data_IF_887129662848
#
_entry.id   IF_887129662848
#
_cell.length_a   1.000
_cell.length_b   1.000
_cell.length_c   1.000
_cell.angle_alpha   90.00
_cell.angle_beta   90.00
_cell.angle_gamma   90.00
#
_symmetry.space_group_name_H-M   'P 1'
#
loop_
_entity.id
_entity.type
_entity.pdbx_description
1 polymer ?
#
# COMPACT_ATOMS: atom_id res chain seq x y z
N UNK A 1 -12.37 -52.88 25.70
CA UNK A 1 -10.99 -52.30 24.49
C UNK A 1 -12.52 -51.84 23.43
N UNK A 2 -11.44 -51.20 22.38
CA UNK A 2 -11.76 -50.15 21.09
C UNK A 2 -12.88 -48.95 21.02
N UNK A 3 -12.25 -48.08 20.79
CA UNK A 3 -12.14 -47.06 20.19
C UNK A 3 -10.90 -45.95 20.57
N UNK A 4 -10.08 -45.78 19.83
CA UNK A 4 -8.71 -45.53 19.12
C UNK A 4 -8.30 -45.92 18.09
N UNK A 5 -8.91 -45.78 17.09
CA UNK A 5 -8.36 -45.15 15.63
C UNK A 5 -9.78 -44.52 14.65
N UNK A 6 -10.06 -43.26 15.10
CA UNK A 6 -10.25 -42.67 14.16
C UNK A 6 -9.31 -41.09 14.57
N UNK A 7 -7.88 -41.66 13.66
CA UNK A 7 -7.30 -40.69 13.42
C UNK A 7 -7.24 -40.00 11.68
N UNK A 8 -8.19 -39.28 11.77
CA UNK A 8 -8.50 -37.70 10.90
C UNK A 8 -7.55 -38.16 9.43
N UNK A 9 -8.49 -38.67 8.64
CA UNK A 9 -7.75 -39.14 7.19
C UNK A 9 -7.27 -37.35 6.39
N UNK A 10 -7.86 -36.40 6.94
CA UNK A 10 -7.82 -34.97 7.06
C UNK A 10 -6.49 -34.59 6.99
N UNK A 11 -5.91 -34.64 8.69
CA UNK A 11 -4.59 -34.48 9.07
C UNK A 11 -3.18 -35.20 8.29
N UNK A 12 -3.59 -36.39 7.45
CA UNK A 12 -2.88 -37.29 6.77
C UNK A 12 -2.78 -36.60 5.46
N UNK A 13 -3.89 -36.27 5.03
CA UNK A 13 -3.88 -35.48 3.22
C UNK A 13 -3.52 -34.55 3.61
N UNK A 14 -3.33 -33.32 4.78
CA UNK A 14 -2.58 -32.29 4.82
C UNK A 14 -0.98 -32.17 5.08
N UNK A 15 -0.46 -33.76 5.38
CA UNK A 15 0.98 -33.80 6.02
C UNK A 15 1.09 -34.40 4.96
N UNK A 16 0.47 -35.11 3.82
CA UNK A 16 1.13 -35.61 2.26
C UNK A 16 1.55 -34.23 1.56
N UNK A 17 0.51 -33.22 1.70
CA UNK A 17 0.36 -31.94 0.90
C UNK A 17 1.45 -31.40 1.15
N UNK A 18 2.35 -30.80 2.69
CA UNK A 18 3.03 -30.48 3.23
C UNK A 18 4.17 -30.90 2.72
N UNK A 19 4.50 -32.31 2.40
CA UNK A 19 5.70 -33.12 2.51
C UNK A 19 6.21 -32.46 0.52
N UNK A 20 4.77 -32.45 -0.28
CA UNK A 20 5.02 -32.24 -1.57
C UNK A 20 5.63 -30.49 -1.83
N UNK A 21 4.99 -30.19 -0.81
CA UNK A 21 4.64 -28.50 -1.09
C UNK A 21 6.45 -27.75 -0.50
N UNK A 22 6.46 -28.61 0.54
CA UNK A 22 8.07 -28.69 0.56
C UNK A 22 9.08 -28.94 -0.22
N UNK A 23 9.22 -30.05 -1.05
CA UNK A 23 9.76 -30.42 -2.48
C UNK A 23 9.81 -29.98 -3.18
N UNK A 24 8.86 -29.13 -3.86
CA UNK A 24 8.69 -28.10 -4.81
C UNK A 24 9.17 -27.10 -5.21
N UNK A 25 9.39 -26.28 -3.92
CA UNK A 25 10.08 -24.93 -4.29
C UNK A 25 11.19 -24.64 -5.06
N UNK A 26 11.69 -25.74 -5.89
CA UNK A 26 12.97 -25.74 -6.52
C UNK A 26 12.58 -25.91 -8.01
N UNK A 27 11.57 -26.33 -8.49
CA UNK A 27 11.43 -26.59 -9.92
C UNK A 27 9.54 -26.05 -10.40
N UNK A 28 9.82 -24.58 -10.91
CA UNK A 28 8.74 -24.22 -11.93
C UNK A 28 9.78 -23.11 -12.56
N UNK A 29 10.55 -23.63 -13.71
CA UNK A 29 10.93 -22.88 -14.46
C UNK A 29 9.83 -23.13 -16.16
N UNK A 30 9.82 -22.08 -16.87
CA UNK A 30 9.11 -21.81 -17.64
C UNK A 30 7.64 -22.15 -18.09
N UNK A 31 6.79 -20.52 -18.37
CA UNK A 31 5.98 -20.77 -19.06
C UNK A 31 6.31 -19.64 -20.02
N UNK A 32 6.59 -19.27 -21.01
CA UNK A 32 6.52 -18.92 -22.37
C UNK A 32 5.47 -18.50 -23.07
N UNK A 33 5.10 -17.59 -23.28
CA UNK A 33 3.98 -16.77 -24.33
C UNK A 33 4.30 -15.71 -24.64
N UNK A 34 4.79 -15.49 -26.12
CA UNK A 34 5.16 -14.63 -26.99
C UNK A 34 4.78 -13.19 -27.29
N UNK A 35 5.76 -12.36 -27.91
CA UNK A 35 5.95 -11.23 -28.54
C UNK A 35 4.29 -10.98 -29.15
N UNK A 36 3.82 -9.82 -29.04
CA UNK A 36 3.07 -9.15 -30.27
C UNK A 36 4.32 -7.54 -30.79
N UNK A 37 4.27 -7.61 -32.12
CA UNK A 37 5.74 -7.03 -32.59
C UNK A 37 5.64 -5.51 -32.26
N UNK A 38 5.98 -5.12 -32.99
CA UNK A 38 6.61 -2.94 -32.73
C UNK A 38 5.73 -2.70 -34.26
N UNK A 39 5.10 -1.01 -34.21
CA UNK A 39 4.64 -0.13 -35.29
C UNK A 39 6.05 0.75 -34.89
N UNK A 40 6.42 1.13 -36.21
CA UNK A 40 7.51 2.44 -36.07
C UNK A 40 7.80 3.78 -35.57
N UNK A 41 8.41 4.16 -35.14
CA UNK A 41 9.04 5.37 -35.43
C UNK A 41 8.49 7.01 -35.07
N UNK A 42 8.73 7.52 -34.36
CA UNK A 42 9.61 9.00 -34.76
C UNK A 42 10.52 9.13 -33.58
N UNK A 43 11.53 9.73 -34.20
CA UNK A 43 13.13 10.05 -33.59
C UNK A 43 12.76 11.88 -33.51
N UNK A 44 13.02 12.80 -32.55
CA UNK A 44 14.92 13.20 -32.94
C UNK A 44 15.75 13.17 -32.01
N UNK A 45 16.77 13.39 -32.35
CA UNK A 45 17.96 13.23 -31.71
C UNK A 45 18.18 14.05 -30.68
N UNK A 46 18.92 14.08 -29.87
CA UNK A 46 20.51 14.84 -29.30
C UNK A 46 21.50 14.27 -28.53
N UNK A 47 22.67 14.19 -28.99
CA UNK A 47 23.78 13.70 -28.42
C UNK A 47 24.33 14.09 -26.96
N UNK A 48 25.17 12.58 -26.64
CA UNK A 48 26.01 12.53 -25.84
C UNK A 48 26.37 13.16 -24.58
N UNK A 49 26.85 12.52 -23.43
CA UNK A 49 27.85 13.36 -22.51
C UNK A 49 28.05 11.78 -21.51
N UNK A 50 29.62 11.44 -22.31
CA UNK A 50 30.01 9.83 -21.81
C UNK A 50 30.10 10.66 -19.23
N UNK A 51 30.23 9.67 -18.94
CA UNK A 51 30.57 8.64 -18.01
C UNK A 51 30.98 7.75 -17.89
N UNK A 52 31.83 7.38 -17.83
CA UNK A 52 32.29 5.71 -17.59
C UNK A 52 32.45 5.49 -15.96
N UNK A 53 31.54 4.14 -15.96
CA UNK A 53 31.42 3.90 -14.41
C UNK A 53 32.30 2.87 -14.77
N UNK A 54 33.27 2.56 -13.69
CA UNK A 54 33.97 1.47 -13.63
C UNK A 54 34.05 0.56 -11.98
N UNK A 55 33.50 -0.86 -12.72
CA UNK A 55 32.89 -1.45 -11.70
C UNK A 55 34.12 -2.07 -10.98
N UNK A 56 33.78 -2.08 -9.46
CA UNK A 56 34.26 -3.36 -8.35
C UNK A 56 32.80 -3.95 -7.81
N UNK A 57 33.17 -5.10 -8.09
CA UNK A 57 32.44 -6.21 -7.23
C UNK A 57 33.07 -6.67 -5.49
N UNK A 58 31.89 -6.22 -5.12
CA UNK A 58 31.94 -6.88 -3.56
C UNK A 58 31.17 -7.71 -3.09
N UNK A 59 30.80 -9.16 -2.98
CA UNK A 59 29.48 -9.67 -2.88
C UNK A 59 29.89 -9.55 -1.11
N UNK A 60 28.94 -8.83 -0.37
CA UNK A 60 28.26 -9.38 0.87
C UNK A 60 26.99 -9.31 1.04
N UNK A 61 26.45 -11.07 1.16
CA UNK A 61 25.17 -11.00 1.36
C UNK A 61 25.41 -10.85 2.97
N UNK A 62 24.40 -10.08 3.68
CA UNK A 62 23.65 -10.38 5.08
C UNK A 62 22.39 -9.87 5.07
N UNK A 63 21.80 -10.91 4.97
CA UNK A 63 20.27 -11.15 5.12
C UNK A 63 20.08 -10.89 6.63
N UNK A 64 19.05 -9.88 7.06
CA UNK A 64 18.43 -9.82 8.17
C UNK A 64 17.45 -10.57 8.72
N UNK A 65 17.87 -11.54 9.24
CA UNK A 65 16.84 -12.30 10.02
C UNK A 65 15.68 -12.33 11.42
N UNK A 66 14.89 -11.25 11.41
CA UNK A 66 13.61 -10.53 11.93
C UNK A 66 12.61 -12.03 12.48
N UNK A 67 13.44 -13.07 13.30
CA UNK A 67 12.73 -13.88 13.85
C UNK A 67 11.90 -13.22 15.13
N UNK A 68 10.45 -12.73 15.36
CA UNK A 68 10.25 -12.23 16.32
C UNK A 68 9.62 -13.00 17.75
N UNK A 69 10.55 -13.47 19.10
CA UNK A 69 10.51 -14.25 20.41
C UNK A 69 8.74 -14.24 20.44
N UNK A 70 8.10 -15.55 20.18
CA UNK A 70 6.83 -15.43 21.44
C UNK A 70 7.67 -16.55 22.86
N UNK A 71 7.38 -15.28 24.19
CA UNK A 71 7.49 -15.40 25.24
C UNK A 71 6.25 -15.92 26.00
N UNK A 72 6.37 -17.10 26.80
CA UNK A 72 5.33 -17.68 27.23
C UNK A 72 5.97 -17.91 29.21
N UNK A 73 5.39 -17.39 29.52
CA UNK A 73 6.52 -17.40 31.16
C UNK A 73 5.88 -18.73 31.65
N UNK A 74 7.45 -19.32 32.49
CA UNK A 74 7.33 -20.39 33.59
C UNK A 74 7.98 -19.72 34.85
N UNK A 75 7.15 -20.30 35.77
CA UNK A 75 6.78 -19.79 37.03
C UNK A 75 8.42 -20.38 37.94
N UNK A 76 8.82 -19.58 39.08
CA UNK A 76 9.05 -19.62 40.17
C UNK A 76 9.43 -21.49 40.46
N UNK A 77 11.03 -21.83 40.83
CA UNK A 77 11.47 -21.71 42.41
C UNK A 77 12.88 -22.37 42.41
N UNK A 78 13.30 -21.85 43.60
CA UNK A 78 14.69 -22.17 43.65
C UNK A 78 15.25 -22.99 44.43
N UNK A 79 16.79 -23.48 44.26
CA UNK A 79 17.47 -23.80 45.63
C UNK A 79 18.87 -23.87 45.32
N UNK A 80 20.04 -23.35 45.77
CA UNK A 80 21.45 -22.67 45.93
C UNK A 80 22.09 -24.71 45.88
N UNK A 81 23.40 -24.73 45.60
CA UNK A 81 24.47 -24.56 45.92
C UNK A 81 25.52 -25.15 44.66
N UNK A 82 27.04 -23.86 45.11
CA UNK A 82 28.73 -24.17 44.47
C UNK A 82 28.85 -25.64 44.10
N UNK A 83 29.97 -25.55 43.04
CA UNK A 83 31.17 -26.11 43.18
C UNK A 83 31.32 -26.54 41.48
N UNK A 84 32.58 -26.36 40.96
CA UNK A 84 33.11 -26.01 39.81
C UNK A 84 32.74 -25.39 38.64
N UNK A 85 33.66 -25.72 37.51
CA UNK A 85 33.31 -25.54 36.02
C UNK A 85 33.30 -26.71 35.44
N UNK A 86 32.79 -27.33 35.01
CA UNK A 86 32.46 -28.38 34.09
C UNK A 86 33.52 -27.98 32.60
N UNK A 87 34.26 -28.75 31.71
CA UNK A 87 35.06 -28.27 30.94
C UNK A 87 34.42 -27.66 29.41
N UNK A 88 34.80 -26.54 28.98
CA UNK A 88 34.01 -25.54 28.00
C UNK A 88 33.70 -27.00 26.61
N UNK A 89 32.33 -27.34 26.45
CA UNK A 89 31.73 -28.09 25.93
C UNK A 89 31.95 -27.14 24.44
N UNK A 90 31.94 -27.33 23.40
CA UNK A 90 32.11 -26.36 22.02
C UNK A 90 30.35 -26.80 22.24
N UNK A 91 29.92 -25.82 21.85
CA UNK A 91 28.48 -25.96 21.54
C UNK A 91 28.61 -26.00 20.01
N UNK A 92 28.62 -27.18 19.78
CA UNK A 92 28.33 -27.65 18.14
C UNK A 92 27.32 -26.95 17.49
N UNK A 93 27.99 -25.59 16.49
CA UNK A 93 26.88 -24.86 16.16
C UNK A 93 26.52 -25.91 14.42
N UNK A 94 24.92 -25.86 15.30
CA UNK A 94 24.61 -26.91 14.11
C UNK A 94 24.47 -26.05 12.76
N UNK A 95 24.24 -26.84 11.21
CA UNK A 95 24.92 -27.18 10.42
C UNK A 95 23.20 -26.06 10.26
N UNK A 96 23.12 -25.06 9.29
CA UNK A 96 22.09 -24.75 8.54
C UNK A 96 21.28 -25.72 7.85
N UNK A 97 21.48 -26.68 7.71
CA UNK A 97 20.61 -28.15 7.36
C UNK A 97 19.92 -28.59 8.34
N UNK A 98 20.79 -29.30 9.03
CA UNK A 98 19.96 -29.32 11.03
C UNK A 98 18.87 -28.82 11.26
N UNK A 99 18.96 -27.26 11.46
CA UNK A 99 18.02 -25.89 11.91
C UNK A 99 16.84 -26.15 10.70
N UNK A 100 16.96 -26.36 9.24
CA UNK A 100 15.58 -26.46 8.47
C UNK A 100 15.11 -27.53 8.82
N UNK A 101 15.56 -28.82 9.53
CA UNK A 101 15.35 -29.96 9.53
C UNK A 101 14.09 -29.53 10.47
N UNK A 102 14.94 -29.40 11.57
CA UNK A 102 14.52 -29.21 13.54
C UNK A 102 13.18 -28.20 13.33
N UNK A 103 13.71 -27.20 12.36
CA UNK A 103 11.92 -26.40 12.08
C UNK A 103 10.95 -27.14 11.07
N UNK A 104 11.41 -27.53 10.87
CA UNK A 104 10.16 -28.71 9.42
C UNK A 104 9.43 -29.88 10.34
N UNK A 105 10.67 -30.46 11.56
CA UNK A 105 10.05 -31.14 12.53
C UNK A 105 8.73 -30.52 13.56
N UNK A 106 9.39 -29.46 13.79
CA UNK A 106 8.87 -28.57 14.80
C UNK A 106 7.32 -28.48 14.44
N UNK A 107 7.38 -27.80 12.73
CA UNK A 107 6.49 -27.41 11.89
C UNK A 107 5.40 -28.72 11.81
N UNK A 108 6.00 -29.40 11.84
CA UNK A 108 5.11 -30.74 11.49
C UNK A 108 4.22 -31.37 12.94
N UNK A 109 4.80 -31.18 14.26
CA UNK A 109 4.40 -31.54 15.58
C UNK A 109 3.25 -30.97 15.05
N UNK A 110 3.60 -29.18 15.37
CA UNK A 110 2.20 -28.32 15.64
C UNK A 110 1.19 -28.69 14.68
N UNK A 111 1.52 -28.43 13.32
CA UNK A 111 0.41 -29.18 12.05
C UNK A 111 -0.90 -30.42 12.87
N UNK A 112 -0.03 -31.03 13.12
CA UNK A 112 -0.21 -32.43 13.68
C UNK A 112 -1.58 -32.28 15.03
N UNK A 113 -1.30 -30.97 15.70
CA UNK A 113 -2.33 -30.73 17.04
C UNK A 113 -3.36 -29.55 16.83
N UNK A 114 -3.19 -29.08 15.39
CA UNK A 114 -4.08 -28.16 15.27
C UNK A 114 -5.84 -28.76 15.11
N UNK A 115 -6.71 -28.10 15.28
CA UNK A 115 -8.07 -28.16 15.10
C UNK A 115 -8.36 -28.27 13.64
N UNK A 116 -9.33 -28.49 13.10
CA UNK A 116 -9.52 -28.68 12.02
C UNK A 116 -9.84 -27.26 11.54
N UNK A 117 -10.47 -26.21 12.26
CA UNK A 117 -10.39 -25.03 11.50
C UNK A 117 -8.98 -24.33 11.72
N UNK A 118 -8.40 -24.74 12.73
CA UNK A 118 -6.63 -23.81 12.71
C UNK A 118 -6.15 -24.09 11.67
N UNK A 119 -6.13 -25.44 11.24
CA UNK A 119 -5.18 -26.35 9.98
C UNK A 119 -6.23 -25.37 8.91
N UNK A 120 -7.17 -25.14 8.46
CA UNK A 120 -7.71 -24.58 7.61
C UNK A 120 -7.01 -23.15 7.43
N UNK A 121 -7.17 -22.04 8.05
CA UNK A 121 -6.79 -20.90 8.71
C UNK A 121 -4.89 -21.28 8.16
N UNK A 122 -4.67 -21.65 8.76
CA UNK A 122 -2.86 -22.45 8.55
C UNK A 122 -2.59 -22.17 6.73
N UNK A 123 -3.51 -23.18 6.34
CA UNK A 123 -3.22 -23.49 5.16
C UNK A 123 -3.67 -22.66 3.55
N UNK A 124 -4.53 -21.74 4.15
CA UNK A 124 -5.02 -20.41 3.42
C UNK A 124 -3.84 -19.15 4.19
N UNK A 125 -3.25 -18.82 5.14
CA UNK A 125 -2.51 -18.17 5.44
C UNK A 125 -1.43 -18.79 4.67
N UNK A 126 -0.56 -19.82 4.83
CA UNK A 126 0.72 -20.39 3.74
C UNK A 126 0.58 -20.01 2.82
N UNK A 127 -0.29 -20.69 1.80
CA UNK A 127 -0.50 -20.94 0.63
C UNK A 127 -1.23 -19.26 -0.16
N UNK A 128 -1.22 -18.06 0.83
CA UNK A 128 -1.50 -16.74 0.39
C UNK A 128 -0.44 -15.92 -0.25
N UNK A 129 -0.66 -15.68 -1.58
CA UNK A 129 0.29 -14.87 -2.32
C UNK A 129 -0.49 -13.92 -3.43
N UNK A 130 0.22 -13.06 -3.53
CA UNK A 130 -0.27 -11.84 -4.67
C UNK A 130 0.36 -12.57 -5.90
N UNK A 131 -0.59 -12.88 -7.03
CA UNK A 131 -0.18 -13.23 -8.47
C UNK A 131 1.09 -12.16 -8.78
N UNK A 132 2.07 -13.13 -8.96
CA UNK A 132 3.43 -12.03 -9.68
C UNK A 132 2.89 -11.12 -11.12
N UNK A 133 2.62 -11.74 -12.00
CA UNK A 133 1.99 -10.79 -12.92
C UNK A 133 1.23 -9.58 -12.86
N UNK A 134 0.18 -9.55 -11.81
CA UNK A 134 -0.51 -8.47 -11.10
C UNK A 134 0.44 -7.76 -10.70
N UNK A 135 1.32 -7.68 -9.72
CA UNK A 135 2.12 -6.87 -9.20
C UNK A 135 3.13 -6.19 -10.34
N UNK A 136 3.46 -6.91 -11.14
CA UNK A 136 4.42 -6.80 -12.34
C UNK A 136 3.80 -6.13 -12.94
N UNK A 137 2.70 -5.68 -13.59
CA UNK A 137 1.94 -5.17 -14.07
C UNK A 137 1.77 -3.57 -13.77
N UNK A 138 1.52 -3.54 -12.39
CA UNK A 138 1.11 -2.54 -11.23
C UNK A 138 2.77 -1.67 -11.30
N UNK A 139 3.56 -2.45 -11.12
CA UNK A 139 4.64 -1.64 -10.65
C UNK A 139 5.27 -0.97 -12.21
N UNK A 140 5.15 -1.82 -13.12
CA UNK A 140 5.84 -1.09 -14.59
C UNK A 140 4.57 0.13 -14.92
N UNK A 141 3.48 0.16 -14.51
CA UNK A 141 2.60 1.10 -14.89
C UNK A 141 3.04 2.44 -13.62
N UNK A 142 3.89 2.23 -13.05
CA UNK A 142 4.24 3.25 -11.96
C UNK A 142 5.61 3.80 -12.13
N UNK A 143 6.64 2.75 -12.65
CA UNK A 143 7.97 2.70 -13.13
C UNK A 143 8.11 3.61 -14.46
N UNK A 144 7.33 3.23 -15.27
CA UNK A 144 7.60 3.32 -17.00
C UNK A 144 8.42 2.64 -17.69
N UNK A 145 9.47 1.50 -16.53
CA UNK A 145 9.82 0.80 -16.66
C UNK A 145 9.71 -1.00 -16.85
N UNK A 146 10.48 -2.30 -17.40
CA UNK A 146 10.64 -3.31 -17.30
C UNK A 146 11.19 -3.98 -15.79
N UNK A 147 10.88 -4.24 -15.00
CA UNK A 147 10.92 -4.87 -13.78
C UNK A 147 11.33 -6.50 -13.59
N UNK A 148 12.42 -6.61 -12.84
CA UNK A 148 13.10 -7.63 -12.51
C UNK A 148 12.04 -8.87 -11.59
N UNK A 149 11.39 -9.99 -12.19
CA UNK A 149 11.30 -11.15 -11.15
C UNK A 149 11.29 -10.61 -9.86
N UNK A 150 12.67 -11.19 -9.43
CA UNK A 150 13.56 -10.54 -7.60
C UNK A 150 12.33 -9.89 -7.09
N UNK A 151 12.28 -8.54 -7.62
CA UNK A 151 11.77 -7.40 -7.08
C UNK A 151 10.74 -8.01 -7.17
N UNK A 152 10.06 -8.13 -8.22
CA UNK A 152 8.34 -8.97 -7.98
C UNK A 152 8.08 -9.38 -6.49
N UNK A 153 8.97 -10.71 -6.47
CA UNK A 153 8.67 -11.43 -5.58
C UNK A 153 8.91 -10.46 -3.96
N UNK A 154 10.25 -9.71 -4.20
CA UNK A 154 9.99 -9.18 -3.19
C UNK A 154 9.12 -8.43 -2.47
N UNK A 155 8.53 -7.44 -3.30
CA UNK A 155 7.36 -6.16 -3.25
C UNK A 155 5.96 -7.12 -3.01
N UNK A 156 5.99 -8.95 -3.65
CA UNK A 156 4.71 -9.58 -3.08
C UNK A 156 4.99 -10.27 -1.74
N UNK A 157 6.10 -10.30 -1.01
CA UNK A 157 6.78 -10.85 0.53
C UNK A 157 6.20 -9.42 0.95
N UNK A 158 6.33 -8.32 0.85
CA UNK A 158 6.82 -6.89 1.54
C UNK A 158 5.05 -6.64 1.69
N UNK A 159 4.09 -6.99 0.62
CA UNK A 159 2.73 -6.51 0.26
C UNK A 159 2.04 -7.18 1.19
N UNK A 160 2.82 -9.04 1.49
CA UNK A 160 1.99 -9.96 2.45
C UNK A 160 2.30 -9.84 4.04
N UNK A 161 3.28 -8.96 4.31
CA UNK A 161 3.17 -8.44 5.58
C UNK A 161 2.87 -7.71 5.68
N UNK A 162 2.52 -6.68 5.34
CA UNK A 162 1.40 -5.53 5.74
C UNK A 162 0.36 -5.87 5.70
N UNK A 163 0.05 -7.14 4.57
CA UNK A 163 -1.40 -7.24 4.93
C UNK A 163 -1.86 -8.32 6.23
N UNK A 164 -0.63 -8.80 6.84
CA UNK A 164 -0.65 -9.92 7.81
C UNK A 164 -0.35 -8.61 9.10
N UNK A 165 0.17 -8.00 8.94
CA UNK A 165 0.26 -6.87 10.52
C UNK A 165 -1.19 -5.85 10.28
N UNK A 166 -2.16 -5.61 9.40
CA UNK A 166 -3.28 -4.79 9.37
C UNK A 166 -4.32 -5.56 9.73
N UNK A 167 -4.32 -7.07 8.96
CA UNK A 167 -5.55 -8.28 9.66
C UNK A 167 -5.07 -8.42 11.17
N UNK A 168 -3.79 -8.81 11.86
CA UNK A 168 -3.76 -8.69 13.35
C UNK A 168 -3.91 -8.04 14.20
N UNK A 169 -4.17 -6.86 13.79
CA UNK A 169 -4.08 -5.36 14.81
C UNK A 169 -5.68 -5.31 14.21
N UNK A 170 -6.51 -5.21 13.16
CA UNK A 170 -7.60 -5.67 13.13
C UNK A 170 -8.11 -6.12 13.75
N UNK A 171 -7.95 -7.52 14.02
CA UNK A 171 -8.70 -8.61 14.97
C UNK A 171 -7.88 -8.21 16.73
N UNK A 172 -7.20 -7.51 16.55
CA UNK A 172 -7.05 -7.03 18.29
C UNK A 172 -7.99 -5.76 18.25
N UNK A 173 -8.23 -4.98 17.53
CA UNK A 173 -9.34 -3.47 17.69
C UNK A 173 -10.64 -4.51 17.42
N UNK A 174 -10.91 -5.54 17.08
CA UNK A 174 -12.42 -5.98 17.02
C UNK A 174 -12.48 -6.75 18.58
N UNK A 175 -11.42 -7.63 19.06
CA UNK A 175 -11.55 -8.21 20.08
C UNK A 175 -11.73 -7.09 21.64
N UNK A 176 -10.75 -6.17 21.72
CA UNK A 176 -10.93 -4.96 22.35
C UNK A 176 -12.25 -4.33 22.17
N UNK A 177 -12.98 -4.26 21.26
CA UNK A 177 -14.09 -3.40 21.35
C UNK A 177 -15.40 -4.70 21.64
N UNK A 178 -15.19 -6.03 21.69
CA UNK A 178 -16.11 -6.62 22.28
C UNK A 178 -17.30 -7.75 20.83
N UNK A 179 -16.54 -7.02 19.32
CA UNK A 179 -17.22 -7.75 18.39
C UNK A 179 -16.55 -8.92 18.13
N UNK A 180 -17.85 -9.95 17.20
CA UNK A 180 -17.55 -11.22 17.08
C UNK A 180 -18.02 -11.17 15.32
N UNK A 181 -17.29 -11.66 14.63
CA UNK A 181 -17.77 -12.14 13.45
C UNK A 181 -16.97 -11.72 11.91
N UNK A 182 -16.89 -11.58 11.13
CA UNK A 182 -16.16 -10.93 10.16
C UNK A 182 -15.89 -9.27 10.28
N UNK A 183 -13.99 -9.33 10.03
CA UNK A 183 -13.88 -7.71 10.21
C UNK A 183 -13.89 -6.99 9.10
N UNK A 184 -14.92 -6.06 9.46
CA UNK A 184 -15.51 -5.11 9.23
C UNK A 184 -14.59 -3.60 8.66
N UNK A 185 -14.88 -2.94 7.60
CA UNK A 185 -14.21 -2.32 7.50
C UNK A 185 -13.72 -0.77 8.61
N UNK A 186 -14.51 -0.85 9.92
CA UNK A 186 -14.05 -0.23 10.97
C UNK A 186 -13.41 -0.33 11.37
N UNK A 187 -12.79 -2.00 11.40
CA UNK A 187 -11.64 -2.48 12.38
C UNK A 187 -10.43 -2.22 11.49
N UNK A 188 -10.01 -2.42 10.27
CA UNK A 188 -8.95 -2.39 9.21
C UNK A 188 -8.76 -0.83 8.71
N UNK A 189 -9.74 0.35 9.78
CA UNK A 189 -9.23 1.41 9.29
C UNK A 189 -8.51 2.34 10.69
N UNK A 190 -9.06 1.68 11.53
CA UNK A 190 -8.88 1.78 13.24
C UNK A 190 -7.46 0.68 12.94
N UNK A 191 -7.04 -0.05 12.58
CA UNK A 191 -6.07 -0.87 12.61
C UNK A 191 -4.59 -0.25 11.88
N UNK A 192 -5.30 0.78 11.02
CA UNK A 192 -3.98 1.15 10.08
C UNK A 192 -3.95 2.78 10.72
N UNK A 193 -4.65 3.36 11.24
CA UNK A 193 -4.49 4.41 12.02
C UNK A 193 -3.37 3.82 13.09
N UNK A 194 -3.61 3.21 13.80
CA UNK A 194 -2.58 2.23 15.33
C UNK A 194 -1.53 2.32 14.77
N UNK A 195 -1.54 1.24 13.48
CA UNK A 195 -0.14 1.23 12.82
C UNK A 195 1.00 2.41 12.55
N UNK A 196 0.09 3.28 12.33
CA UNK A 196 1.01 4.43 11.75
C UNK A 196 1.27 5.57 12.67
N UNK A 197 0.39 5.43 14.21
CA UNK A 197 0.90 5.94 14.88
C UNK A 197 2.36 5.19 15.71
N UNK A 198 2.01 3.89 15.78
CA UNK A 198 3.54 2.99 16.42
C UNK A 198 4.60 3.22 15.34
N UNK A 199 4.73 4.09 14.19
CA UNK A 199 5.49 3.98 13.15
C UNK A 199 5.83 2.94 12.70
N UNK A 200 4.72 1.48 12.60
CA UNK A 200 5.29 0.50 11.89
C UNK A 200 5.02 0.78 10.42
N UNK A 201 3.42 1.45 10.16
CA UNK A 201 3.59 1.93 8.25
C UNK A 201 3.95 3.51 8.59
N UNK A 202 5.13 3.83 7.75
CA UNK A 202 5.17 5.16 7.61
C UNK A 202 4.17 6.21 7.55
N UNK A 203 3.98 7.24 7.91
CA UNK A 203 3.08 7.97 7.85
C UNK A 203 3.80 8.64 6.67
N UNK A 204 3.03 8.76 5.77
CA UNK A 204 3.73 9.82 4.26
C UNK A 204 3.03 11.13 4.86
N UNK A 205 4.00 11.58 6.02
CA UNK A 205 4.27 12.97 5.93
C UNK A 205 5.98 13.18 4.68
N UNK A 206 5.51 13.59 3.26
CA UNK A 206 6.41 13.88 2.89
C UNK A 206 7.11 15.12 3.37
N UNK A 207 8.08 14.82 4.24
CA UNK A 207 9.22 15.97 5.04
C UNK A 207 10.13 16.08 4.51
N UNK A 208 10.03 15.99 3.35
CA UNK A 208 10.55 17.07 2.14
C UNK A 208 10.26 17.32 0.70
N UNK A 209 9.10 18.22 0.39
CA UNK A 209 9.25 19.15 -0.85
C UNK A 209 10.79 18.92 -1.93
N UNK A 210 10.09 18.25 -2.89
CA UNK A 210 11.04 18.17 -4.26
C UNK A 210 11.17 19.55 -4.12
N UNK A 211 12.77 19.98 -4.24
CA UNK A 211 13.68 21.22 -4.95
C UNK A 211 12.59 22.53 -5.00
N UNK A 212 11.68 22.43 -5.97
CA UNK A 212 10.91 22.76 -6.92
C UNK A 212 9.31 23.32 -6.36
N UNK A 213 9.02 22.56 -5.45
CA UNK A 213 7.98 22.86 -4.52
C UNK A 213 7.88 23.63 -3.38
N UNK A 214 9.22 23.52 -2.96
CA UNK A 214 9.01 24.52 -1.65
C UNK A 214 9.03 26.27 -2.27
N UNK A 215 7.59 26.53 -1.37
CA UNK A 215 7.39 28.17 -1.40
C UNK A 215 6.86 28.80 0.27
N UNK A 216 7.17 29.83 0.03
CA UNK A 216 7.13 30.70 0.69
C UNK A 216 5.74 30.94 0.77
N UNK A 217 4.53 30.44 2.21
CA UNK A 217 3.06 30.96 2.20
C UNK A 217 2.44 31.11 3.25
N UNK A 218 0.85 31.32 3.09
CA UNK A 218 0.28 31.35 4.64
C UNK A 218 -0.84 30.27 4.68
N UNK A 219 -0.98 29.89 5.64
CA UNK A 219 -2.26 28.90 6.22
C UNK A 219 -2.97 29.94 7.48
N UNK A 220 -3.86 29.94 7.72
CA UNK A 220 -4.69 29.86 8.80
C UNK A 220 -5.04 28.76 9.78
N UNK A 221 -3.87 29.77 10.90
CA UNK A 221 -4.44 28.63 12.06
C UNK A 221 -4.81 29.56 13.51
N UNK A 222 -5.80 29.29 14.41
CA UNK A 222 -6.61 29.94 15.26
C UNK A 222 -6.80 31.32 15.12
N UNK A 223 -7.55 31.43 14.01
CA UNK A 223 -8.12 32.91 13.67
C UNK A 223 -7.13 33.42 13.65
N UNK A 224 -5.11 33.25 12.59
CA UNK A 224 -4.78 34.21 12.75
C UNK A 224 -4.16 33.39 11.53
N UNK A 225 -3.26 34.82 10.84
CA UNK A 225 -2.83 33.83 9.78
C UNK A 225 -1.17 33.66 9.96
N UNK A 226 -0.79 32.50 9.61
CA UNK A 226 1.06 31.59 9.95
C UNK A 226 1.52 31.54 8.36
N UNK A 227 2.49 32.06 8.33
CA UNK A 227 3.18 31.80 7.30
C UNK A 227 4.78 31.59 7.31
N UNK A 228 5.12 30.36 6.29
CA UNK A 228 6.19 30.59 6.43
C UNK A 228 7.01 29.45 5.36
N UNK A 229 8.41 28.95 5.42
CA UNK A 229 8.61 28.00 3.87
C UNK A 229 8.16 26.72 4.50
N UNK A 230 7.95 26.03 3.42
CA UNK A 230 7.27 24.72 3.26
C UNK A 230 6.78 24.19 1.77
N UNK A 231 5.93 22.91 1.92
CA UNK A 231 5.39 22.26 0.58
C UNK A 231 4.04 23.62 -0.21
N UNK A 232 4.64 23.32 -1.09
CA UNK A 232 3.29 24.06 -2.16
C UNK A 232 1.67 23.69 -1.47
N UNK A 233 1.77 22.44 -1.36
CA UNK A 233 0.28 21.72 -0.55
C UNK A 233 0.07 21.94 0.64
N UNK A 234 1.02 22.62 1.37
CA UNK A 234 0.47 22.77 2.68
C UNK A 234 -0.14 24.51 2.96
N UNK A 235 0.00 25.49 2.07
CA UNK A 235 -0.20 26.68 2.05
C UNK A 235 -1.18 27.34 1.92
N UNK A 236 -2.55 27.21 2.03
CA UNK A 236 -3.30 27.88 1.37
C UNK A 236 -3.47 29.12 0.76
N UNK A 237 -2.51 30.15 1.25
CA UNK A 237 -2.80 31.40 0.37
C UNK A 237 -0.88 31.71 -0.05
N UNK A 238 -1.11 32.61 -0.84
CA UNK A 238 0.72 33.04 -1.46
C UNK A 238 1.08 34.12 -0.66
N UNK A 239 0.16 35.17 0.29
CA UNK A 239 0.78 35.91 1.01
C UNK A 239 -0.19 35.96 1.86
N UNK A 240 0.68 36.87 2.80
CA UNK A 240 0.28 36.92 4.48
C UNK A 240 -1.30 37.99 4.36
N UNK A 241 -1.24 39.36 2.84
CA UNK A 241 -2.42 40.25 2.52
C UNK A 241 -3.44 39.11 2.24
N UNK A 242 -3.01 38.15 1.20
CA UNK A 242 -4.28 37.12 0.91
C UNK A 242 -5.29 36.59 1.90
N UNK A 243 -4.28 35.80 2.87
CA UNK A 243 -4.79 35.24 4.14
C UNK A 243 -5.14 36.35 5.02
N UNK A 244 -5.03 37.18 5.81
CA UNK A 244 -5.97 38.72 6.18
C UNK A 244 -7.20 38.79 5.99
N UNK A 245 -6.86 38.91 4.28
CA UNK A 245 -8.36 39.32 3.36
C UNK A 245 -9.15 38.34 4.03
N UNK A 246 -9.18 37.29 3.65
CA UNK A 246 -10.17 36.08 4.43
C UNK A 246 -10.41 35.66 5.71
N UNK A 247 -9.63 36.02 6.52
CA UNK A 247 -9.92 36.26 8.09
C UNK A 247 -10.72 37.37 8.47
N UNK A 248 -10.32 38.70 7.44
CA UNK A 248 -11.51 40.20 7.81
C UNK A 248 -12.71 40.13 6.42
N UNK A 249 -12.98 38.63 5.95
CA UNK A 249 -14.27 39.00 5.14
C UNK A 249 -14.19 39.85 4.03
N UNK A 250 -12.80 40.15 3.76
CA UNK A 250 -12.96 41.10 2.32
C UNK A 250 -12.57 40.15 1.55
N UNK A 251 -13.33 38.72 0.89
CA UNK A 251 -13.63 38.09 -0.02
C UNK A 251 -14.18 38.96 -1.02
N UNK A 252 -13.56 39.56 -2.18
CA UNK A 252 -14.76 40.23 -3.12
C UNK A 252 -15.23 39.16 -3.80
N UNK A 253 -16.30 39.05 -3.88
CA UNK A 253 -16.85 38.15 -4.64
C UNK A 253 -16.65 38.34 -6.17
N UNK A 254 -16.77 36.93 -6.66
CA UNK A 254 -15.80 36.99 -7.44
C UNK A 254 -17.20 36.80 -8.75
N UNK A 255 -18.02 36.23 -8.49
CA UNK A 255 -19.66 36.74 -8.90
C UNK A 255 -20.79 37.65 -9.04
N UNK A 256 -19.93 39.15 -7.90
CA UNK A 256 -20.55 40.04 -7.90
C UNK A 256 -19.57 41.20 -8.68
N UNK A 257 -18.03 41.21 -8.36
CA UNK A 257 -17.18 42.10 -8.77
C UNK A 257 -17.03 41.75 -10.26
N UNK A 258 -16.87 40.27 -10.62
CA UNK A 258 -16.29 40.36 -11.94
C UNK A 258 -17.04 38.55 -12.87
N UNK A 259 -18.53 38.62 -12.71
CA UNK A 259 -18.78 36.95 -12.82
C UNK A 259 -18.40 36.44 -14.12
N UNK A 260 -17.65 35.31 -13.65
CA UNK A 260 -17.02 34.56 -15.09
C UNK A 260 -17.64 33.84 -15.61
N UNK A 261 -19.18 33.35 -15.60
CA UNK A 261 -19.68 32.86 -16.10
C UNK A 261 -20.14 33.50 -17.46
N UNK A 262 -20.30 33.03 -18.25
CA UNK A 262 -21.13 33.22 -20.00
C UNK A 262 -22.39 32.74 -20.05
N UNK A 263 -22.94 33.23 -21.52
CA UNK A 263 -24.29 32.56 -21.97
C UNK A 263 -25.61 32.74 -20.96
N UNK A 264 -25.48 33.41 -19.90
CA UNK A 264 -26.82 33.28 -18.54
C UNK A 264 -25.88 32.29 -17.50
N UNK A 265 -25.29 31.21 -17.66
CA UNK A 265 -24.78 30.55 -16.32
C UNK A 265 -24.66 30.90 -14.91
N UNK A 266 -25.40 30.26 -13.51
CA UNK A 266 -25.32 30.92 -12.75
C UNK A 266 -24.31 30.88 -12.13
N UNK A 267 -23.58 31.99 -11.59
CA UNK A 267 -22.16 32.10 -11.09
C UNK A 267 -22.50 31.54 -9.25
N UNK A 268 -21.16 30.52 -8.71
CA UNK A 268 -21.37 30.78 -6.90
C UNK A 268 -20.01 30.88 -7.01
N UNK A 269 -19.50 31.73 -5.48
CA UNK A 269 -18.31 31.11 -5.03
C UNK A 269 -18.23 30.03 -4.21
N UNK A 270 -16.77 29.19 -4.78
CA UNK A 270 -16.31 27.95 -3.95
C UNK A 270 -15.23 28.19 -3.08
N UNK A 271 -14.45 27.71 -2.00
CA UNK A 271 -13.50 27.66 -1.54
C UNK A 271 -12.24 27.22 -1.83
N UNK A 272 -12.40 26.25 -3.01
CA UNK A 272 -11.55 25.35 -3.86
C UNK A 272 -11.19 25.91 -4.74
N UNK A 273 -9.73 25.93 -5.78
CA UNK A 273 -9.29 26.51 -6.43
C UNK A 273 -10.36 26.14 -7.98
N UNK A 274 -10.46 27.32 -8.87
CA UNK A 274 -10.55 28.48 -9.03
C UNK A 274 -11.49 29.33 -8.47
N UNK A 275 -12.16 29.22 -7.12
CA UNK A 275 -12.92 30.39 -6.43
C UNK A 275 -14.57 30.53 -6.68
N UNK A 276 -14.86 29.71 -7.45
CA UNK A 276 -16.09 30.00 -8.36
C UNK A 276 -16.87 28.89 -9.24
N UNK A 277 -17.54 28.62 -9.87
CA UNK A 277 -17.95 27.29 -9.95
C UNK A 277 -19.60 28.30 -11.27
N UNK A 278 -19.65 27.98 -11.92
CA UNK A 278 -20.52 28.18 -13.18
C UNK A 278 -21.83 26.83 -13.37
N UNK A 279 -22.87 27.18 -12.67
CA UNK A 279 -23.97 26.12 -13.14
C UNK A 279 -24.57 26.46 -14.54
N UNK A 280 -24.84 25.72 -15.93
CA UNK A 280 -24.98 26.03 -17.42
C UNK A 280 -26.01 25.53 -17.70
N UNK A 281 -26.62 24.83 -16.66
CA UNK A 281 -28.40 24.00 -16.88
C UNK A 281 -28.85 24.91 -17.88
N UNK A 282 -29.78 24.46 -18.81
CA UNK A 282 -30.82 25.41 -19.32
C UNK A 282 -30.29 26.32 -19.93
N UNK A 283 -28.99 27.00 -20.10
CA UNK A 283 -28.77 27.59 -20.77
C UNK A 283 -28.02 27.53 -22.49
N UNK A 284 -27.79 26.12 -23.23
CA UNK A 284 -27.65 25.26 -23.84
C UNK A 284 -26.22 25.58 -24.36
N UNK A 285 -25.42 25.80 -23.02
CA UNK A 285 -23.91 25.28 -23.00
C UNK A 285 -23.72 24.94 -22.08
N UNK A 286 -21.99 24.22 -21.99
CA UNK A 286 -21.99 23.90 -21.03
C UNK A 286 -20.12 23.80 -21.04
N UNK A 287 -19.24 23.20 -20.09
CA UNK A 287 -17.88 23.81 -19.57
C UNK A 287 -18.03 24.65 -18.45
N UNK A 288 -16.56 24.62 -18.01
CA UNK A 288 -16.01 25.41 -17.15
C UNK A 288 -17.07 26.68 -16.75
N UNK A 289 -17.15 27.92 -17.63
CA UNK A 289 -17.29 28.80 -18.09
C UNK A 289 -19.22 29.19 -18.83
N UNK A 290 -19.43 27.80 -19.06
CA UNK A 290 -20.61 28.01 -19.99
C UNK A 290 -19.72 28.52 -21.51
N UNK A 291 -18.95 28.01 -21.98
CA UNK A 291 -18.41 28.94 -23.05
C UNK A 291 -18.25 27.99 -24.21
N UNK A 292 -18.97 26.64 -24.28
CA UNK A 292 -19.38 25.56 -25.71
C UNK A 292 -20.57 25.14 -25.35
N UNK A 293 -21.27 25.32 -26.55
CA UNK A 293 -22.52 25.43 -27.27
C UNK A 293 -22.81 23.46 -27.00
N UNK A 294 -23.94 23.43 -26.70
CA UNK A 294 -24.32 21.88 -26.69
C UNK A 294 -24.25 20.91 -28.01
N UNK A 295 -23.80 20.10 -27.68
CA UNK A 295 -24.36 19.33 -29.26
C UNK A 295 -25.66 19.35 -29.60
N UNK A 296 -26.07 19.25 -30.78
CA UNK A 296 -27.15 18.53 -31.10
C UNK A 296 -27.42 16.94 -30.97
N UNK A 297 -28.70 16.28 -30.45
CA UNK A 297 -28.86 15.37 -30.27
C UNK A 297 -28.86 14.68 -31.78
N UNK A 298 -28.14 13.36 -31.91
CA UNK A 298 -28.29 12.86 -33.13
C UNK A 298 -26.90 13.43 -34.14
N UNK A 299 -26.41 14.16 -34.16
CA UNK A 299 -25.02 14.52 -34.87
C UNK A 299 -23.71 14.40 -34.19
N UNK A 300 -23.66 13.44 -33.26
CA UNK A 300 -22.08 12.99 -32.46
C UNK A 300 -21.93 11.87 -33.42
N UNK A 301 -20.13 11.72 -32.57
CA UNK A 301 -19.82 10.45 -33.16
C UNK A 301 -20.38 9.27 -32.46
N UNK A 302 -20.30 8.03 -32.77
CA UNK A 302 -20.77 7.00 -32.03
C UNK A 302 -19.49 6.69 -30.53
N UNK A 303 -19.68 7.15 -29.50
CA UNK A 303 -18.86 7.23 -28.29
C UNK A 303 -18.68 8.47 -27.72
N UNK A 304 -19.07 9.70 -28.27
CA UNK A 304 -18.90 11.07 -27.45
C UNK A 304 -20.09 10.89 -26.34
N UNK A 305 -19.38 11.19 -24.84
CA UNK A 305 -20.04 11.46 -24.03
C UNK A 305 -20.65 12.68 -23.97
N UNK A 306 -22.27 12.60 -23.77
CA UNK A 306 -22.92 13.99 -23.86
C UNK A 306 -23.14 14.67 -22.66
N UNK A 307 -22.45 15.63 -22.35
CA UNK A 307 -22.65 16.65 -20.82
C UNK A 307 -23.92 16.46 -20.46
N UNK A 308 -23.92 16.39 -19.13
CA UNK A 308 -24.87 16.37 -18.59
C UNK A 308 -25.92 17.73 -18.30
N UNK A 309 -25.01 18.77 -18.71
CA UNK A 309 -25.77 20.15 -18.19
C UNK A 309 -26.16 20.47 -19.51
N UNK A 310 -26.29 19.53 -20.78
CA UNK A 310 -27.37 19.93 -21.99
C UNK A 310 -28.35 19.20 -22.21
N UNK A 311 -28.40 18.11 -21.34
CA UNK A 311 -29.77 17.35 -21.42
C UNK A 311 -31.24 17.91 -20.33
N UNK A 312 -31.95 18.28 -22.13
CA UNK A 312 -32.84 18.77 -21.06
C UNK A 312 -34.55 17.33 -21.14
N UNK A 313 -34.95 17.83 -19.98
CA UNK A 313 -35.56 16.63 -19.32
C UNK A 313 -36.90 17.70 -19.46
#
# INVERSE_FOLDING_TARGET
MDNIMVKDEANERALEQLKYDLNSTNSDEDDEYNDIPMIDEIKPDISDHDLSFSSQESKNDESMDLGHDLILPQASNSLASTSLPPPKVKKEVKTKREIEEEEREKMQVLVSNFTEDQLDRYEMYRRSAFPKAAIKRLMQTITGCSVSQNVVIAMAGIAKVFVGEVVEEGLDVMEENGETGPLQPKHLREAIRRLRNVGIIPSAVCEACDQTQAKIGCIISNMTCRCGLGCESEYQFESFQECQNTIKGKKKDICITNNPCMHGGTCTQISQKPGYKCRCEGTGFFGLRCSRGCPIPGQGRIGDIFPFECIVI
#
